data_IF_601057432615
#
_entry.id   IF_601057432615
#
_cell.length_a   1.000
_cell.length_b   1.000
_cell.length_c   1.000
_cell.angle_alpha   90.00
_cell.angle_beta   90.00
_cell.angle_gamma   90.00
#
_symmetry.space_group_name_H-M   'P 1'
#
loop_
_entity.id
_entity.type
_entity.pdbx_description
1 polymer ?
#
# COMPACT_ATOMS: atom_id res chain seq x y z
N UNK A 1 4.08 -18.45 9.26
CA UNK A 1 5.14 -17.52 8.50
C UNK A 1 6.06 -17.85 9.44
N UNK A 2 7.45 -18.57 9.68
CA UNK A 2 8.29 -18.27 10.47
C UNK A 2 10.16 -17.71 10.41
N UNK A 3 9.87 -17.54 9.32
CA UNK A 3 11.15 -16.38 8.93
C UNK A 3 10.85 -14.85 9.29
N UNK A 4 11.89 -14.83 10.02
CA UNK A 4 11.97 -13.38 10.69
C UNK A 4 12.73 -12.46 9.69
N UNK A 5 13.54 -12.69 9.07
CA UNK A 5 14.13 -12.01 8.20
C UNK A 5 13.07 -11.56 6.72
N UNK A 6 12.23 -12.52 6.49
CA UNK A 6 11.23 -12.51 5.57
C UNK A 6 10.20 -11.61 5.75
N UNK A 7 9.34 -11.56 7.11
CA UNK A 7 8.17 -10.98 7.97
C UNK A 7 8.96 -9.29 8.40
N UNK A 8 10.13 -9.35 8.57
CA UNK A 8 10.70 -7.47 8.87
C UNK A 8 10.74 -7.18 7.45
N UNK A 9 11.27 -7.74 5.95
CA UNK A 9 11.23 -6.96 5.00
C UNK A 9 9.99 -6.96 4.33
N UNK A 10 8.80 -8.03 4.55
CA UNK A 10 7.64 -7.78 4.19
C UNK A 10 6.68 -6.68 4.91
N UNK A 11 6.55 -6.22 6.03
CA UNK A 11 6.29 -5.13 7.16
C UNK A 11 7.01 -3.77 6.22
N UNK A 12 8.31 -3.96 6.09
CA UNK A 12 8.84 -2.41 5.26
C UNK A 12 8.81 -2.62 4.24
N UNK A 13 8.27 -2.99 3.26
CA UNK A 13 7.64 -2.79 2.05
C UNK A 13 6.30 -2.48 1.95
N UNK A 14 5.72 -2.81 2.88
CA UNK A 14 4.54 -2.40 2.63
C UNK A 14 4.00 -1.08 3.71
N UNK A 15 5.06 -0.58 4.78
CA UNK A 15 5.45 0.48 5.18
C UNK A 15 5.65 2.02 4.36
N UNK A 16 6.74 1.37 3.64
CA UNK A 16 7.15 2.06 2.38
C UNK A 16 5.77 2.71 1.37
N UNK A 17 5.16 1.32 0.98
CA UNK A 17 3.93 2.01 0.12
C UNK A 17 3.02 2.72 0.84
N UNK A 18 2.45 2.35 1.93
CA UNK A 18 1.63 3.47 2.96
C UNK A 18 2.28 5.23 2.95
N UNK A 19 3.49 5.04 3.22
CA UNK A 19 4.00 6.00 3.23
C UNK A 19 4.31 6.87 1.85
N UNK A 20 4.46 6.17 0.72
CA UNK A 20 4.27 6.96 -0.60
C UNK A 20 2.71 7.21 -0.82
N UNK A 21 1.93 6.51 -0.75
CA UNK A 21 0.26 6.97 -0.66
C UNK A 21 0.15 8.20 0.38
N UNK A 22 0.74 8.38 1.15
CA UNK A 22 0.74 9.38 1.91
C UNK A 22 0.96 11.18 0.87
N UNK A 23 2.26 10.93 0.41
CA UNK A 23 2.89 11.87 -0.54
C UNK A 23 2.03 12.15 -1.67
N UNK A 24 1.23 11.32 -2.19
CA UNK A 24 0.46 11.34 -3.58
C UNK A 24 -1.01 12.86 -3.25
N UNK A 25 -1.08 13.91 -4.01
CA UNK A 25 -1.73 15.14 -3.68
C UNK A 25 -3.08 14.64 -3.48
N UNK A 26 -4.04 15.40 -2.76
CA UNK A 26 -5.04 15.72 -2.67
C UNK A 26 -6.07 15.58 -3.56
N UNK A 27 -5.39 16.24 -5.22
CA UNK A 27 -6.44 16.21 -6.17
C UNK A 27 -5.87 15.17 -6.85
N UNK A 28 -5.04 14.11 -6.94
CA UNK A 28 -4.84 12.94 -7.05
C UNK A 28 -5.04 11.94 -6.39
N UNK A 29 -5.58 11.76 -5.26
CA UNK A 29 -6.12 11.25 -4.31
C UNK A 29 -7.94 10.93 -4.63
N UNK A 30 -8.24 12.24 -4.74
CA UNK A 30 -9.47 12.31 -4.87
C UNK A 30 -10.41 12.02 -6.33
N UNK A 31 -9.47 12.36 -7.48
CA UNK A 31 -9.94 12.07 -8.77
C UNK A 31 -9.67 10.34 -9.41
N UNK A 32 -8.74 9.25 -8.20
CA UNK A 32 -8.41 8.17 -8.67
C UNK A 32 -9.24 7.27 -7.27
N UNK A 33 -10.14 7.64 -6.79
CA UNK A 33 -10.41 6.80 -5.11
C UNK A 33 -10.79 5.65 -5.40
N UNK A 34 -10.77 5.14 -6.59
CA UNK A 34 -10.66 3.49 -6.65
C UNK A 34 -9.22 2.47 -5.93
N UNK A 35 -8.11 3.59 -6.21
CA UNK A 35 -6.91 3.48 -4.46
C UNK A 35 -7.52 3.99 -3.48
N UNK A 36 -7.36 3.15 -2.44
CA UNK A 36 -7.87 3.32 -1.35
C UNK A 36 -7.04 4.18 -0.73
N UNK A 37 -5.90 5.40 -1.21
CA UNK A 37 -4.87 6.02 -0.11
C UNK A 37 -4.98 6.13 1.07
N UNK A 38 -5.70 6.43 1.67
CA UNK A 38 -6.43 6.64 3.28
C UNK A 38 -5.72 5.52 4.00
N UNK A 39 -6.10 4.19 2.86
CA UNK A 39 -6.42 2.55 3.84
C UNK A 39 -4.74 2.33 3.87
N UNK A 40 -4.53 2.87 2.51
CA UNK A 40 -2.54 2.01 2.47
C UNK A 40 -1.85 3.36 3.68
N UNK A 41 -1.89 4.55 3.59
CA UNK A 41 -1.85 5.23 5.03
C UNK A 41 -1.77 4.70 6.64
N UNK A 42 -3.27 4.36 6.65
CA UNK A 42 -3.38 3.92 7.84
C UNK A 42 -2.72 2.56 8.22
N UNK A 43 -2.46 1.60 7.65
CA UNK A 43 -1.99 0.20 6.90
C UNK A 43 -0.35 0.48 7.88
N UNK A 44 0.35 1.42 6.95
CA UNK A 44 1.68 2.16 7.43
C UNK A 44 1.55 2.56 9.03
N UNK A 45 0.58 3.13 9.88
CA UNK A 45 0.48 3.31 11.14
C UNK A 45 1.06 2.29 11.48
N UNK A 46 -0.50 1.64 11.41
CA UNK A 46 -0.54 0.39 12.38
C UNK A 46 0.70 -0.66 12.36
N UNK A 47 1.51 -0.64 11.03
CA UNK A 47 2.49 -1.84 11.14
C UNK A 47 3.74 -0.87 11.96
N UNK A 48 3.73 0.44 12.06
CA UNK A 48 5.06 1.42 12.92
C UNK A 48 4.70 1.49 14.16
N UNK A 49 3.15 1.79 14.65
CA UNK A 49 2.97 1.56 16.15
C UNK A 49 2.46 0.44 16.69
N UNK A 50 1.66 -0.59 16.00
CA UNK A 50 1.17 -1.30 16.35
C UNK A 50 1.77 -3.12 16.79
N UNK A 51 3.14 -2.55 16.57
CA UNK A 51 4.33 -3.61 15.84
C UNK A 51 4.19 -5.23 16.97
N UNK A 52 4.08 -5.09 18.37
CA UNK A 52 4.16 -5.87 19.21
C UNK A 52 2.43 -6.87 18.76
N UNK A 53 1.52 -6.56 18.25
CA UNK A 53 -0.05 -7.02 18.30
C UNK A 53 0.12 -7.49 16.42
N UNK A 54 1.08 -7.42 15.32
CA UNK A 54 0.61 -7.87 13.85
C UNK A 54 0.54 -8.81 13.99
N UNK A 55 -0.22 -9.18 13.49
CA UNK A 55 -0.56 -10.89 13.00
C UNK A 55 -0.23 -11.34 10.92
N UNK A 56 0.93 -11.85 11.28
CA UNK A 56 1.73 -12.22 10.06
C UNK A 56 1.09 -13.20 8.92
N UNK A 57 0.24 -14.07 9.35
CA UNK A 57 -0.81 -14.50 8.21
C UNK A 57 -1.52 -13.84 7.93
N UNK A 58 -2.09 -12.39 8.55
CA UNK A 58 -3.05 -11.22 7.80
C UNK A 58 -2.34 -10.52 6.88
N UNK A 59 -1.07 -10.40 7.26
CA UNK A 59 -0.01 -9.77 6.49
C UNK A 59 0.53 -10.65 5.18
N UNK A 60 0.65 -11.37 5.32
CA UNK A 60 1.08 -12.39 4.39
C UNK A 60 -0.35 -12.20 3.04
N UNK A 61 -1.19 -12.96 3.81
CA UNK A 61 -2.70 -12.79 3.13
C UNK A 61 -2.61 -11.60 2.22
N UNK A 62 -2.86 -10.61 3.51
CA UNK A 62 -2.77 -9.39 2.19
C UNK A 62 -1.89 -8.62 0.93
N UNK A 63 -0.46 -9.55 1.41
CA UNK A 63 0.50 -9.33 -0.25
C UNK A 63 0.12 -10.29 -1.14
N UNK A 64 -0.60 -11.52 -0.80
CA UNK A 64 -0.83 -12.13 -2.07
C UNK A 64 -1.81 -11.74 -2.51
N UNK A 65 -3.20 -11.17 -1.72
CA UNK A 65 -4.53 -10.54 -2.50
C UNK A 65 -4.84 -9.16 -2.81
N UNK A 66 -4.16 -8.42 -1.97
CA UNK A 66 -4.33 -6.83 -2.40
C UNK A 66 -3.00 -6.19 -2.60
N UNK A 67 -2.21 -6.56 -2.99
CA UNK A 67 -0.66 -5.87 -3.75
C UNK A 67 -1.20 -6.19 -4.95
N UNK A 68 -1.58 -7.30 -5.86
CA UNK A 68 -1.54 -7.39 -6.90
C UNK A 68 -3.07 -6.49 -7.32
N UNK A 69 -4.22 -6.11 -6.60
CA UNK A 69 -4.95 -5.34 -6.84
C UNK A 69 -4.71 -4.50 -7.14
N UNK A 70 -3.83 -3.83 -6.15
CA UNK A 70 -3.34 -2.28 -5.61
C UNK A 70 -2.36 -2.07 -7.10
N UNK A 71 -1.69 -2.90 -7.49
CA UNK A 71 -0.56 -2.72 -8.33
C UNK A 71 -1.32 -2.46 -9.65
N UNK A 72 -2.24 -3.01 -10.10
CA UNK A 72 -3.25 -2.73 -11.14
C UNK A 72 -4.03 -1.37 -11.11
N UNK A 73 -4.48 -1.54 -10.24
CA UNK A 73 -5.00 -0.03 -9.51
C UNK A 73 -4.14 1.41 -10.17
N UNK A 74 -3.17 1.08 -9.56
CA UNK A 74 -1.85 2.05 -9.34
C UNK A 74 -1.47 2.78 -11.18
N UNK A 75 -1.26 1.12 -12.20
CA UNK A 75 -0.62 1.12 -13.33
C UNK A 75 -1.92 2.01 -14.07
N UNK A 76 -3.01 1.90 -13.76
CA UNK A 76 -4.25 2.43 -14.16
C UNK A 76 -4.39 3.54 -14.35
N UNK A 77 -3.77 4.29 -13.02
CA UNK A 77 -4.23 5.54 -12.60
C UNK A 77 -2.65 6.47 -13.39
N UNK A 78 -1.80 5.82 -13.59
CA UNK A 78 -0.46 6.02 -14.30
C UNK A 78 -0.52 6.35 -15.79
N UNK A 79 -1.40 5.04 -16.39
CA UNK A 79 -1.41 5.37 -17.57
C UNK A 79 -2.83 6.75 -18.22
N UNK A 80 -3.58 6.57 -17.03
CA UNK A 80 -4.91 7.72 -16.87
C UNK A 80 -4.42 9.25 -17.36
N UNK A 81 -2.92 9.52 -16.15
CA UNK A 81 -2.20 10.54 -15.93
C UNK A 81 -1.07 10.53 -17.19
N UNK A 82 -0.61 9.87 -17.93
CA UNK A 82 -0.08 9.61 -19.13
C UNK A 82 -0.64 10.43 -20.54
N UNK A 83 -2.23 9.73 -20.35
CA UNK A 83 -3.17 9.84 -21.63
C UNK A 83 -3.54 11.93 -21.09
N UNK A 84 -3.71 12.44 -20.16
CA UNK A 84 -4.26 13.76 -19.92
C UNK A 84 -2.96 15.12 -20.28
N UNK A 85 -1.32 14.31 -20.86
CA UNK A 85 -0.60 15.36 -20.66
C UNK A 85 -0.36 15.54 -22.28
N UNK A 86 -1.15 14.56 -22.94
CA UNK A 86 -0.99 14.52 -24.43
C UNK A 86 -2.51 15.78 -25.12
#
# INVERSE_FOLDING_TARGET
MEDIKLRLALVKLLEIIGEAANYVTKDTQDKFNEVKWNTLYVVRNILVHEYFGINYDIIWQAIIDKIPELKVKVESVLQQMSIDRE
#
